data_IF_863371752462
#
_entry.id   IF_863371752462
#
_cell.length_a   1.000
_cell.length_b   1.000
_cell.length_c   1.000
_cell.angle_alpha   90.00
_cell.angle_beta   90.00
_cell.angle_gamma   90.00
#
_symmetry.space_group_name_H-M   'P 1'
#
loop_
_entity.id
_entity.type
_entity.pdbx_description
1 polymer ?
#
# COMPACT_ATOMS: atom_id res chain seq x y z
N UNK A 1 10.20 28.52 63.51
CA UNK A 1 11.26 28.04 62.72
C UNK A 1 10.80 27.06 61.72
N UNK A 2 10.12 27.50 60.28
CA UNK A 2 9.12 26.62 59.27
C UNK A 2 9.95 25.92 58.47
N UNK A 3 10.11 24.80 58.45
CA UNK A 3 10.47 23.78 57.73
C UNK A 3 9.70 23.67 56.66
N UNK A 4 9.95 24.20 55.63
CA UNK A 4 9.77 24.50 53.90
C UNK A 4 10.23 22.70 53.26
N UNK A 5 9.05 22.08 53.13
CA UNK A 5 8.99 21.06 52.03
C UNK A 5 8.69 21.34 50.48
N UNK A 6 10.02 21.30 50.21
CA UNK A 6 10.28 21.29 48.57
C UNK A 6 9.64 20.12 47.68
N UNK A 7 8.13 20.46 47.18
CA UNK A 7 8.02 19.69 46.48
C UNK A 7 8.37 19.37 45.37
N UNK A 8 9.20 19.01 44.53
CA UNK A 8 9.76 18.77 43.42
C UNK A 8 8.79 18.14 42.37
N UNK A 9 7.95 18.99 41.70
CA UNK A 9 6.98 18.70 40.52
C UNK A 9 7.92 18.20 39.33
N UNK A 10 8.01 17.02 38.99
CA UNK A 10 8.53 16.38 38.18
C UNK A 10 7.31 16.99 36.85
N UNK A 11 7.72 17.54 35.66
CA UNK A 11 6.88 17.95 34.15
C UNK A 11 6.18 16.69 34.11
N UNK A 12 5.37 16.06 33.59
CA UNK A 12 4.47 15.54 33.12
C UNK A 12 5.32 15.24 31.44
N UNK A 13 5.72 14.25 31.29
CA UNK A 13 6.23 14.54 29.80
C UNK A 13 5.02 14.17 29.06
N UNK A 14 4.33 15.03 29.07
CA UNK A 14 2.85 14.73 27.82
C UNK A 14 3.11 14.41 26.77
N UNK A 15 3.32 12.62 26.19
CA UNK A 15 3.18 12.36 25.15
C UNK A 15 2.60 12.73 24.20
N UNK A 16 2.90 13.27 23.06
CA UNK A 16 2.09 13.43 22.04
C UNK A 16 1.40 12.08 21.19
N UNK A 17 0.44 11.80 21.33
CA UNK A 17 -0.76 11.17 20.97
C UNK A 17 -1.12 11.70 19.55
N UNK A 18 0.24 11.28 18.42
CA UNK A 18 -0.43 11.27 17.20
C UNK A 18 -1.57 10.41 16.27
N UNK A 19 -2.74 11.23 16.24
CA UNK A 19 -3.52 10.34 15.09
C UNK A 19 -2.74 9.80 13.86
N UNK A 20 -3.13 8.67 14.33
CA UNK A 20 -2.38 7.87 12.91
C UNK A 20 -3.58 8.48 11.80
N UNK A 21 -2.19 9.30 10.67
CA UNK A 21 -3.09 9.53 9.71
C UNK A 21 -4.02 9.32 8.57
N UNK A 22 -5.03 9.56 8.23
CA UNK A 22 -5.50 8.76 7.32
C UNK A 22 -5.10 8.36 6.01
N UNK A 23 -4.85 6.88 5.42
CA UNK A 23 -4.25 6.75 3.93
C UNK A 23 -5.19 7.42 2.90
N UNK A 24 -3.89 8.62 2.26
CA UNK A 24 -4.38 9.27 0.92
C UNK A 24 -4.02 8.04 -0.20
N UNK A 25 -4.66 7.69 -1.11
CA UNK A 25 -4.44 7.19 -2.14
C UNK A 25 -3.30 7.32 -2.63
N UNK A 26 -3.49 9.15 -3.43
CA UNK A 26 -2.35 9.61 -3.97
C UNK A 26 -1.43 10.00 -3.29
N UNK A 27 -1.30 9.85 -2.60
CA UNK A 27 -0.19 10.44 -1.59
C UNK A 27 0.85 9.41 -1.12
N UNK A 28 -0.11 8.08 -0.67
CA UNK A 28 0.35 7.20 0.41
C UNK A 28 1.08 5.97 -1.22
N UNK A 29 0.09 5.63 -1.95
CA UNK A 29 -0.28 4.32 -2.48
C UNK A 29 0.11 4.58 -3.80
N UNK A 30 -0.27 5.40 -4.70
CA UNK A 30 0.08 6.01 -5.93
C UNK A 30 1.68 5.42 -6.59
N UNK A 31 2.43 6.51 -5.69
CA UNK A 31 3.77 6.34 -6.22
C UNK A 31 4.16 5.03 -5.80
N UNK A 32 3.83 3.99 -5.39
CA UNK A 32 4.14 2.84 -4.64
C UNK A 32 3.81 1.52 -6.00
N UNK A 33 2.97 1.83 -6.55
CA UNK A 33 2.33 1.58 -7.60
C UNK A 33 2.59 1.92 -8.93
N UNK A 34 2.90 3.06 -8.93
CA UNK A 34 3.70 3.96 -10.37
C UNK A 34 5.26 3.63 -10.35
N UNK A 35 5.72 3.74 -9.30
CA UNK A 35 7.70 3.10 -9.11
C UNK A 35 7.29 1.51 -9.20
N UNK A 36 6.49 0.73 -9.29
CA UNK A 36 6.91 -0.78 -8.79
C UNK A 36 5.72 -1.25 -10.22
N UNK A 37 4.28 -0.78 -10.36
CA UNK A 37 3.47 -1.60 -10.95
C UNK A 37 3.58 -1.32 -12.84
N UNK A 38 2.95 0.64 -12.59
CA UNK A 38 2.44 0.79 -14.36
C UNK A 38 3.56 0.96 -14.88
N UNK A 39 4.46 0.93 -14.99
CA UNK A 39 5.21 0.62 -16.09
C UNK A 39 4.66 -0.68 -17.35
N UNK A 40 4.49 -1.61 -16.58
CA UNK A 40 3.90 -2.92 -17.21
C UNK A 40 2.60 -2.66 -17.57
N UNK A 41 1.72 -2.63 -16.39
CA UNK A 41 0.39 -2.94 -15.98
C UNK A 41 -0.30 -1.25 -15.94
N UNK A 42 0.37 0.20 -16.89
CA UNK A 42 -0.30 1.26 -16.20
C UNK A 42 -0.81 2.02 -18.13
N UNK A 43 -0.71 3.02 -18.20
CA UNK A 43 -1.40 3.09 -19.61
C UNK A 43 -0.71 3.52 -20.84
N UNK A 44 0.14 2.63 -20.96
CA UNK A 44 1.24 2.50 -22.09
C UNK A 44 0.81 1.37 -22.57
N UNK A 45 -0.12 1.35 -23.50
CA UNK A 45 -0.28 0.27 -24.73
C UNK A 45 0.38 -0.53 -24.61
N UNK A 46 1.59 -0.21 -25.42
CA UNK A 46 3.01 -0.85 -25.71
C UNK A 46 3.64 -2.01 -24.75
N UNK A 47 3.59 -1.02 -23.85
CA UNK A 47 4.60 -1.68 -22.62
C UNK A 47 3.66 -2.66 -21.78
N UNK A 48 2.21 -2.61 -22.22
CA UNK A 48 0.87 -3.20 -21.04
C UNK A 48 1.05 -5.06 -21.56
N UNK A 49 1.41 -5.50 -19.55
CA UNK A 49 1.21 -6.99 -20.26
C UNK A 49 -0.21 -7.33 -19.27
N UNK A 50 -0.61 -8.74 -20.04
CA UNK A 50 -1.87 -8.98 -19.20
C UNK A 50 -2.86 -7.92 -19.91
N UNK A 51 -3.06 -7.21 -20.28
CA UNK A 51 -4.44 -6.27 -20.82
C UNK A 51 -4.61 -5.48 -19.49
N UNK A 52 -4.34 -5.96 -18.08
CA UNK A 52 -4.41 -5.21 -16.99
C UNK A 52 -3.81 -3.68 -16.73
N UNK A 53 -4.70 -2.98 -16.35
CA UNK A 53 -4.79 -1.55 -15.89
C UNK A 53 -4.95 -1.30 -14.77
N UNK A 54 -3.80 -0.89 -13.81
CA UNK A 54 -3.37 -0.80 -12.14
C UNK A 54 -3.77 0.84 -11.94
N UNK A 55 -3.40 1.36 -12.83
CA UNK A 55 -3.72 3.10 -12.61
C UNK A 55 -5.12 3.52 -13.15
N UNK A 56 -6.17 2.46 -13.46
CA UNK A 56 -7.56 3.18 -13.25
C UNK A 56 -8.16 1.92 -12.04
N UNK A 57 -8.88 2.94 -11.39
CA UNK A 57 -9.34 2.50 -10.05
C UNK A 57 -10.39 1.64 -10.97
N UNK A 58 -11.48 1.51 -12.00
CA UNK A 58 -12.66 0.67 -12.34
C UNK A 58 -12.11 -0.68 -13.30
N UNK A 59 -10.94 -0.50 -13.71
CA UNK A 59 -9.77 -1.64 -14.40
C UNK A 59 -9.39 -2.40 -13.48
N UNK A 60 -9.15 -2.22 -12.29
CA UNK A 60 -7.92 -3.04 -10.85
C UNK A 60 -9.02 -3.20 -10.17
N UNK A 61 -10.11 -3.33 -10.29
CA UNK A 61 -11.44 -3.70 -9.37
C UNK A 61 -12.08 -5.13 -10.37
N UNK A 62 -11.98 -4.95 -11.42
CA UNK A 62 -12.22 -6.26 -12.39
C UNK A 62 -11.68 -7.26 -12.98
N UNK A 63 -12.19 -8.59 -12.91
CA UNK A 63 -11.38 -9.58 -13.23
C UNK A 63 -10.70 -9.33 -14.53
N UNK A 64 -9.11 -9.83 -14.83
CA UNK A 64 -8.63 -9.59 -15.36
C UNK A 64 -8.89 -11.08 -16.44
N UNK A 65 -7.65 -10.90 -17.62
CA UNK A 65 -7.38 -12.30 -18.17
C UNK A 65 -6.95 -13.54 -17.55
N UNK A 66 -6.97 -13.56 -16.33
CA UNK A 66 -6.62 -14.39 -15.05
C UNK A 66 -7.98 -15.18 -14.95
N UNK A 67 -9.05 -14.45 -15.07
CA UNK A 67 -10.07 -14.68 -14.42
C UNK A 67 -10.29 -14.12 -12.62
N UNK A 68 -9.32 -13.47 -12.15
CA UNK A 68 -9.44 -13.17 -11.05
C UNK A 68 -8.90 -11.53 -11.20
N UNK A 69 -10.05 -11.08 -10.05
CA UNK A 69 -9.67 -9.67 -9.56
C UNK A 69 -8.01 -9.26 -9.13
N UNK A 70 -7.54 -8.28 -9.70
CA UNK A 70 -6.73 -7.30 -9.06
C UNK A 70 -6.75 -6.94 -7.71
N UNK A 71 -7.81 -6.65 -7.51
CA UNK A 71 -7.76 -5.76 -5.92
C UNK A 71 -9.25 -6.23 -5.46
N UNK A 72 -9.44 -6.48 -4.64
CA UNK A 72 -10.99 -6.86 -4.08
C UNK A 72 -11.13 -6.03 -2.88
N UNK A 73 -11.72 -4.90 -2.85
CA UNK A 73 -12.08 -3.82 -1.71
C UNK A 73 -12.24 -4.65 -0.58
N UNK A 74 -11.71 -4.12 0.22
CA UNK A 74 -12.05 -4.67 1.94
C UNK A 74 -11.59 -6.08 2.19
N UNK A 75 -10.61 -6.59 1.14
CA UNK A 75 -10.11 -7.90 1.39
C UNK A 75 -8.87 -8.19 0.59
N UNK A 76 -7.44 -8.20 1.14
CA UNK A 76 -6.61 -7.69 0.25
C UNK A 76 -5.66 -9.39 0.30
N UNK A 77 -6.70 -10.57 0.89
CA UNK A 77 -6.04 -11.57 1.26
C UNK A 77 -6.45 -12.47 0.32
N UNK A 78 -7.53 -12.19 -1.15
CA UNK A 78 -8.28 -12.64 -2.18
C UNK A 78 -7.77 -11.76 -3.29
N UNK A 79 -7.05 -10.68 -2.96
CA UNK A 79 -6.55 -9.84 -4.40
C UNK A 79 -5.29 -9.83 -4.55
N UNK A 80 -5.46 -10.33 -6.20
CA UNK A 80 -4.36 -11.48 -7.16
C UNK A 80 -2.93 -10.19 -7.14
N UNK A 81 -3.37 -9.39 -6.67
CA UNK A 81 -1.79 -7.92 -6.62
C UNK A 81 -0.70 -8.98 -5.40
N UNK A 82 -1.65 -9.24 -4.18
CA UNK A 82 -0.82 -9.59 -2.99
C UNK A 82 -0.58 -11.12 -2.93
N UNK A 83 -1.01 -12.12 -4.13
CA UNK A 83 -0.77 -13.18 -4.69
C UNK A 83 0.63 -12.61 -5.25
N UNK A 84 0.85 -12.67 -6.06
CA UNK A 84 1.97 -12.08 -7.53
C UNK A 84 3.15 -11.66 -6.26
N UNK A 85 2.93 -10.15 -5.62
CA UNK A 85 4.41 -10.09 -5.20
C UNK A 85 4.41 -10.65 -3.49
N UNK A 86 3.93 -11.80 -3.43
CA UNK A 86 4.28 -12.89 -2.27
C UNK A 86 4.94 -14.13 -2.60
N UNK A 87 5.14 -14.15 -4.28
CA UNK A 87 5.29 -15.13 -5.12
C UNK A 87 6.97 -15.77 -4.64
N UNK A 88 7.59 -16.75 -4.56
CA UNK A 88 8.94 -16.48 -4.57
C UNK A 88 9.38 -16.21 -5.77
N UNK A 89 11.24 -15.69 -6.13
CA UNK A 89 11.68 -14.65 -7.48
C UNK A 89 11.51 -15.54 -8.03
N UNK A 90 11.64 -16.75 -8.56
CA UNK A 90 12.07 -17.90 -9.65
C UNK A 90 10.87 -18.07 -10.13
N UNK A 91 9.50 -17.73 -9.72
CA UNK A 91 8.46 -18.02 -10.02
C UNK A 91 7.97 -17.05 -11.26
N UNK A 92 8.03 -17.77 -12.20
CA UNK A 92 7.25 -17.19 -13.81
C UNK A 92 6.20 -16.09 -13.42
N UNK A 93 5.55 -16.32 -12.32
CA UNK A 93 4.14 -15.68 -12.37
C UNK A 93 4.71 -13.99 -10.71
N UNK A 94 5.67 -14.11 -10.32
CA UNK A 94 6.00 -12.97 -9.60
C UNK A 94 5.84 -11.72 -10.17
N UNK A 95 5.74 -10.81 -9.23
CA UNK A 95 5.41 -9.45 -9.51
C UNK A 95 5.94 -8.18 -8.82
N UNK A 96 7.46 -7.05 -9.39
CA UNK A 96 7.38 -7.33 -10.27
C UNK A 96 8.24 -8.14 -10.79
N UNK A 97 8.57 -8.67 -12.05
CA UNK A 97 9.87 -9.15 -12.90
C UNK A 97 11.02 -9.07 -11.86
N UNK A 98 11.68 -10.54 -11.80
CA UNK A 98 13.17 -9.84 -11.50
C UNK A 98 13.99 -9.11 -12.62
#
# INVERSE_FOLDING_TARGET
MIRFLAILALPGIAGSLRAEEALRFNRDIRPILSDACFHCHGPDEKERKGGLRLDLAEKALVPGKSGLSPIVPGKPEVSEVLARIHLESDDSDVMPPP
#
